data_IF_506752395729
#
_entry.id   IF_506752395729
#
_cell.length_a   1.000
_cell.length_b   1.000
_cell.length_c   1.000
_cell.angle_alpha   90.00
_cell.angle_beta   90.00
_cell.angle_gamma   90.00
#
_symmetry.space_group_name_H-M   'P 1'
#
loop_
_entity.id
_entity.type
_entity.pdbx_description
1 polymer ?
#
# COMPACT_ATOMS: atom_id res chain seq x y z
N UNK A 1 11.30 20.67 -11.38
CA UNK A 1 10.61 20.44 -10.34
C UNK A 1 9.59 21.06 -10.63
N UNK A 2 8.44 19.73 -11.14
CA UNK A 2 7.28 20.82 -11.46
C UNK A 2 6.41 20.61 -9.83
N UNK A 3 6.22 21.33 -9.07
CA UNK A 3 5.57 21.20 -7.81
C UNK A 3 3.80 20.90 -8.24
N UNK A 4 3.20 19.98 -8.75
CA UNK A 4 1.53 19.90 -8.73
C UNK A 4 1.07 19.85 -7.06
N UNK A 5 0.71 21.52 -6.71
CA UNK A 5 -0.36 21.48 -5.79
C UNK A 5 -1.27 20.99 -6.33
N UNK A 6 -1.78 19.83 -6.36
CA UNK A 6 -3.45 19.54 -6.52
C UNK A 6 -4.37 19.86 -5.01
N UNK A 7 -5.02 20.53 -5.38
CA UNK A 7 -6.25 21.11 -4.63
C UNK A 7 -7.25 20.05 -4.85
N UNK A 8 -7.69 19.26 -4.48
CA UNK A 8 -9.22 19.07 -4.77
C UNK A 8 -10.03 19.57 -4.37
N UNK A 9 -10.37 19.97 -5.80
CA UNK A 9 -12.10 20.62 -5.62
C UNK A 9 -12.97 19.74 -4.98
N UNK A 10 -13.90 20.53 -4.10
CA UNK A 10 -15.02 19.51 -3.11
C UNK A 10 -16.18 19.48 -4.82
N UNK A 11 -15.28 17.80 -4.84
CA UNK A 11 -16.47 16.89 -5.73
C UNK A 11 -17.28 16.07 -4.73
N UNK A 12 -18.43 16.35 -4.36
CA UNK A 12 -19.71 16.15 -3.67
C UNK A 12 -19.04 15.15 -2.62
N UNK A 13 -19.61 15.67 -1.22
CA UNK A 13 -19.80 14.15 -0.33
C UNK A 13 -20.82 13.77 -1.42
N UNK A 14 -20.63 12.11 -1.50
CA UNK A 14 -21.42 10.98 -1.11
C UNK A 14 -21.66 11.47 -0.25
N UNK A 15 -23.57 11.64 -0.15
CA UNK A 15 -24.23 11.50 1.14
C UNK A 15 -23.92 10.03 1.84
N UNK A 16 -23.40 10.10 3.04
CA UNK A 16 -22.94 9.29 4.13
C UNK A 16 -24.51 8.71 4.55
N UNK A 17 -24.59 7.30 3.90
CA UNK A 17 -25.72 6.22 4.47
C UNK A 17 -26.16 6.70 5.96
N UNK A 18 -27.27 6.75 6.04
CA UNK A 18 -27.66 7.27 7.46
C UNK A 18 -27.57 6.41 8.56
N UNK A 19 -27.22 7.08 9.32
CA UNK A 19 -26.18 6.67 10.60
C UNK A 19 -27.34 5.48 11.30
N UNK A 20 -28.59 5.69 11.38
CA UNK A 20 -29.65 5.07 11.56
C UNK A 20 -29.72 3.73 10.79
N UNK A 21 -29.60 3.54 9.28
CA UNK A 21 -29.77 2.91 7.94
C UNK A 21 -28.40 1.89 8.45
N UNK A 22 -27.24 2.51 8.77
CA UNK A 22 -26.05 1.85 9.29
C UNK A 22 -26.55 0.56 10.81
N UNK A 23 -26.72 1.40 11.51
CA UNK A 23 -27.08 0.73 13.09
C UNK A 23 -27.79 -0.14 12.80
N UNK A 24 -29.04 -0.39 12.04
CA UNK A 24 -30.13 -1.10 11.81
C UNK A 24 -29.19 -2.76 10.93
N UNK A 25 -28.38 -2.48 10.21
CA UNK A 25 -27.65 -3.46 9.34
C UNK A 25 -26.71 -4.15 10.12
N UNK A 26 -25.97 -3.27 11.38
CA UNK A 26 -24.98 -3.84 12.28
C UNK A 26 -25.37 -5.09 13.27
N UNK A 27 -26.97 -4.94 13.48
CA UNK A 27 -27.52 -6.25 14.38
C UNK A 27 -27.77 -7.21 13.72
N UNK A 28 -27.42 -7.52 12.43
CA UNK A 28 -27.52 -8.64 11.39
C UNK A 28 -26.44 -9.31 11.38
N UNK A 29 -25.33 -8.38 11.41
CA UNK A 29 -23.82 -8.49 11.13
C UNK A 29 -23.33 -9.85 12.41
N UNK A 30 -23.69 -11.04 12.48
CA UNK A 30 -22.92 -11.83 13.45
C UNK A 30 -21.57 -11.75 13.33
N UNK A 31 -20.67 -11.32 14.35
CA UNK A 31 -19.15 -11.84 14.40
C UNK A 31 -18.88 -13.60 13.58
N UNK A 32 -18.79 -13.22 12.55
CA UNK A 32 -18.68 -14.71 11.70
C UNK A 32 -17.14 -14.29 11.69
N UNK A 33 -16.15 -15.28 12.43
CA UNK A 33 -14.97 -15.27 12.99
C UNK A 33 -15.11 -16.66 11.66
N UNK A 34 -13.71 -16.72 10.83
CA UNK A 34 -12.91 -17.91 10.18
C UNK A 34 -12.14 -18.29 10.93
N UNK A 35 -11.84 -19.68 11.03
CA UNK A 35 -10.64 -20.08 11.37
C UNK A 35 -9.74 -20.47 10.21
N UNK A 36 -8.39 -20.51 10.27
CA UNK A 36 -8.25 -20.93 9.03
C UNK A 36 -7.12 -22.03 9.20
N UNK A 37 -7.38 -23.00 7.98
CA UNK A 37 -7.02 -24.49 8.28
C UNK A 37 -5.74 -24.51 7.26
N UNK A 38 -6.19 -23.73 5.69
CA UNK A 38 -5.45 -24.06 4.58
C UNK A 38 -5.05 -22.60 4.13
N UNK A 39 -3.51 -22.73 4.39
CA UNK A 39 -2.94 -21.27 3.39
C UNK A 39 -2.53 -22.04 2.12
N UNK A 40 -2.11 -21.04 0.82
CA UNK A 40 -1.65 -21.08 -0.18
C UNK A 40 -0.44 -19.57 0.36
N UNK A 41 0.74 -19.68 0.33
CA UNK A 41 1.80 -18.95 0.30
C UNK A 41 2.46 -18.93 -0.95
N UNK A 42 3.01 -18.12 -1.61
CA UNK A 42 3.89 -17.48 -2.92
C UNK A 42 4.05 -16.33 -2.80
N UNK A 43 5.11 -16.08 -2.41
CA UNK A 43 5.70 -14.53 -2.37
C UNK A 43 7.66 -14.51 -2.97
N UNK A 44 7.79 -13.30 -3.77
CA UNK A 44 8.81 -13.08 -3.64
C UNK A 44 10.37 -13.27 -2.58
N UNK A 45 9.86 -12.13 -2.11
CA UNK A 45 10.19 -11.84 -1.14
C UNK A 45 10.00 -12.33 0.08
N UNK A 46 11.12 -13.03 0.85
CA UNK A 46 10.85 -14.06 1.76
C UNK A 46 11.04 -12.93 3.42
N UNK A 47 11.25 -12.28 3.79
CA UNK A 47 12.12 -11.13 4.49
C UNK A 47 10.53 -10.89 5.37
N UNK A 48 10.94 -11.69 6.49
CA UNK A 48 9.48 -11.67 7.86
C UNK A 48 8.80 -12.74 7.90
N UNK A 49 9.14 -13.66 6.57
CA UNK A 49 7.64 -14.69 6.30
C UNK A 49 7.85 -15.74 7.73
N UNK A 50 9.05 -15.99 8.28
CA UNK A 50 9.16 -17.22 8.68
C UNK A 50 8.55 -17.38 10.31
N UNK A 51 8.26 -16.31 10.83
CA UNK A 51 7.32 -16.14 12.37
C UNK A 51 5.85 -16.79 11.72
N UNK A 52 5.59 -16.52 10.98
CA UNK A 52 4.11 -16.52 9.90
C UNK A 52 3.81 -18.03 9.84
N UNK A 53 4.81 -18.81 9.01
CA UNK A 53 4.59 -20.32 8.76
C UNK A 53 5.14 -20.78 10.00
N UNK A 54 6.03 -20.82 10.94
CA UNK A 54 5.39 -21.12 12.22
C UNK A 54 4.82 -20.98 13.09
N UNK A 55 4.04 -20.36 13.37
CA UNK A 55 2.57 -20.05 13.53
C UNK A 55 1.59 -20.65 13.14
N UNK A 56 1.34 -20.66 11.55
CA UNK A 56 0.69 -21.61 10.91
C UNK A 56 0.75 -22.98 11.08
N UNK A 57 2.20 -23.66 11.16
CA UNK A 57 2.80 -25.16 11.38
C UNK A 57 2.00 -25.23 13.06
N UNK A 58 1.94 -24.47 14.31
CA UNK A 58 1.78 -24.91 15.29
C UNK A 58 0.39 -24.89 15.53
N UNK A 59 -0.28 -23.90 14.77
CA UNK A 59 -1.99 -24.95 14.65
C UNK A 59 -2.36 -25.35 14.02
N UNK A 60 -1.11 -26.74 13.06
CA UNK A 60 -2.01 -27.69 12.00
C UNK A 60 -2.04 -26.69 10.56
N UNK A 61 -2.38 -25.87 10.38
CA UNK A 61 -2.77 -25.34 9.10
C UNK A 61 -1.99 -25.74 8.25
N UNK A 62 -2.59 -26.76 6.92
CA UNK A 62 -1.81 -26.96 6.08
C UNK A 62 -1.73 -25.94 4.50
N UNK A 63 -0.31 -25.84 4.69
CA UNK A 63 0.70 -24.86 3.78
C UNK A 63 0.78 -25.78 2.54
N UNK A 64 -0.20 -24.92 1.42
CA UNK A 64 0.45 -24.74 0.43
C UNK A 64 1.52 -23.87 -0.47
N UNK A 65 2.17 -24.63 -1.42
CA UNK A 65 2.97 -22.88 -2.00
C UNK A 65 3.71 -23.75 -3.22
N UNK A 66 4.58 -23.21 -3.46
CA UNK A 66 5.34 -22.88 -5.21
C UNK A 66 6.50 -22.51 -5.22
N UNK A 67 7.29 -22.92 -5.88
CA UNK A 67 8.95 -22.79 -6.00
C UNK A 67 10.08 -22.60 -5.48
N UNK A 68 10.45 -20.93 -4.98
CA UNK A 68 11.38 -20.64 -4.06
C UNK A 68 10.81 -20.90 -2.97
N UNK A 69 9.17 -20.45 -2.49
CA UNK A 69 8.66 -20.51 -1.66
C UNK A 69 8.82 -21.57 -0.68
N UNK A 70 8.55 -22.27 -1.45
CA UNK A 70 8.04 -24.12 -1.39
C UNK A 70 9.46 -24.70 -0.94
N UNK A 71 10.81 -24.07 -1.36
CA UNK A 71 11.57 -24.74 -0.94
C UNK A 71 12.42 -23.66 0.60
N UNK A 72 11.78 -22.53 0.71
CA UNK A 72 12.44 -21.56 2.00
C UNK A 72 11.54 -22.67 2.77
N UNK A 73 10.12 -22.84 3.04
CA UNK A 73 9.34 -23.97 4.00
C UNK A 73 9.84 -24.62 4.30
N UNK A 74 10.09 -25.40 3.28
CA UNK A 74 10.97 -27.21 3.71
C UNK A 74 12.44 -26.60 4.44
N UNK A 75 13.07 -26.16 3.72
CA UNK A 75 14.45 -26.00 4.67
C UNK A 75 14.03 -24.99 6.42
N UNK A 76 12.53 -24.53 6.48
CA UNK A 76 12.58 -24.42 7.91
C UNK A 76 12.19 -25.72 8.93
N UNK A 77 12.12 -26.93 8.29
CA UNK A 77 11.33 -28.18 8.56
C UNK A 77 10.04 -28.74 8.72
N UNK A 78 9.48 -27.29 7.96
CA UNK A 78 7.91 -27.20 8.25
C UNK A 78 7.39 -27.99 6.71
N UNK A 79 6.28 -29.12 6.90
CA UNK A 79 5.50 -30.03 5.96
C UNK A 79 4.74 -28.77 4.94
N UNK A 80 5.22 -28.79 3.34
CA UNK A 80 4.53 -27.82 2.31
C UNK A 80 3.69 -28.86 1.35
N UNK A 81 2.66 -28.52 1.08
CA UNK A 81 1.95 -29.16 -0.11
C UNK A 81 2.34 -28.51 -1.26
N UNK A 82 2.95 -29.12 -2.19
CA UNK A 82 2.92 -28.32 -4.19
C UNK A 82 2.05 -27.87 -4.48
N UNK A 83 1.98 -26.60 -4.75
CA UNK A 83 0.67 -26.49 -5.77
C UNK A 83 0.41 -27.21 -7.15
N UNK A 84 1.52 -28.15 -7.25
CA UNK A 84 1.71 -29.00 -8.65
C UNK A 84 0.52 -30.04 -7.90
N UNK A 85 0.53 -30.49 -6.87
CA UNK A 85 -0.22 -31.52 -6.32
C UNK A 85 -1.49 -31.46 -6.60
N UNK A 86 -2.14 -30.05 -6.53
CA UNK A 86 -3.30 -29.74 -6.62
C UNK A 86 -3.94 -29.46 -8.37
N UNK A 87 -3.34 -29.20 -8.98
CA UNK A 87 -3.29 -28.79 -10.21
C UNK A 87 -3.25 -30.70 -11.53
N UNK A 88 -2.67 -30.83 -10.82
CA UNK A 88 -1.63 -32.35 -11.60
C UNK A 88 -1.07 -31.69 -13.01
N UNK A 89 -0.83 -30.44 -13.46
CA UNK A 89 0.00 -30.15 -14.10
C UNK A 89 1.24 -29.32 -14.05
N UNK A 90 2.38 -29.77 -14.52
CA UNK A 90 3.69 -29.21 -14.22
C UNK A 90 3.62 -27.89 -14.07
N UNK A 91 4.90 -27.25 -14.05
CA UNK A 91 5.42 -25.90 -14.26
C UNK A 91 6.01 -25.42 -15.94
N UNK A 92 5.10 -24.59 -16.14
CA UNK A 92 5.81 -24.59 -17.87
C UNK A 92 5.90 -23.33 -17.88
N UNK A 93 6.73 -22.57 -18.71
CA UNK A 93 6.70 -21.26 -19.31
C UNK A 93 7.48 -20.60 -17.87
N UNK A 94 8.40 -21.00 -17.75
CA UNK A 94 9.14 -20.64 -16.55
C UNK A 94 8.82 -20.01 -15.27
N UNK A 95 7.59 -20.42 -14.96
CA UNK A 95 6.58 -20.44 -13.58
C UNK A 95 5.27 -19.12 -14.13
N UNK A 96 5.13 -18.50 -15.06
CA UNK A 96 4.48 -17.37 -15.23
C UNK A 96 3.10 -17.74 -15.29
N UNK A 97 2.83 -19.02 -15.61
CA UNK A 97 1.34 -19.11 -15.12
C UNK A 97 0.95 -20.84 -14.17
N UNK A 98 1.92 -20.78 -13.26
CA UNK A 98 1.72 -21.76 -12.08
C UNK A 98 0.47 -21.55 -11.60
N UNK A 99 0.11 -20.91 -10.86
CA UNK A 99 -1.21 -20.36 -10.02
C UNK A 99 -2.45 -20.23 -11.12
N UNK A 100 -1.79 -19.63 -12.61
CA UNK A 100 -3.15 -19.41 -12.89
C UNK A 100 -3.92 -20.67 -13.74
N UNK A 101 -4.99 -21.01 -12.83
CA UNK A 101 -5.25 -22.31 -13.01
C UNK A 101 -7.05 -22.81 -12.05
N UNK A 102 -7.95 -23.10 -12.79
CA UNK A 102 -8.88 -23.33 -12.46
C UNK A 102 -8.98 -23.72 -10.81
N UNK A 103 -8.50 -24.92 -10.88
CA UNK A 103 -8.67 -25.55 -9.33
C UNK A 103 -7.92 -24.84 -8.62
N UNK A 104 -7.26 -23.62 -8.54
CA UNK A 104 -6.16 -22.61 -7.35
C UNK A 104 -7.29 -21.37 -7.22
N UNK A 105 -7.67 -20.84 -8.35
CA UNK A 105 -8.47 -19.79 -7.67
C UNK A 105 -10.31 -20.25 -7.66
N UNK A 106 -10.36 -21.61 -7.84
CA UNK A 106 -11.22 -22.04 -6.76
C UNK A 106 -11.37 -22.51 -5.41
N UNK A 107 -10.06 -22.89 -5.06
CA UNK A 107 -10.00 -22.96 -3.53
C UNK A 107 -10.25 -21.35 -2.58
N UNK A 108 -10.23 -20.49 -3.39
CA UNK A 108 -10.69 -19.27 -2.29
C UNK A 108 -11.67 -18.35 -2.91
N UNK A 109 -12.14 -18.40 -4.46
CA UNK A 109 -13.12 -17.74 -4.83
C UNK A 109 -14.40 -18.29 -4.56
N UNK A 110 -14.43 -19.51 -4.01
CA UNK A 110 -15.90 -20.57 -3.61
C UNK A 110 -16.53 -19.51 -2.61
N UNK A 111 -17.83 -19.40 -2.30
CA UNK A 111 -18.80 -19.01 -1.55
C UNK A 111 -19.48 -20.30 -0.69
N UNK A 112 -18.71 -20.29 0.83
CA UNK A 112 -18.84 -21.42 1.54
C UNK A 112 -20.74 -21.54 2.35
N UNK A 113 -21.23 -20.21 2.18
CA UNK A 113 -22.52 -20.33 2.15
C UNK A 113 -23.56 -21.10 1.01
N UNK A 114 -22.54 -20.91 0.14
CA UNK A 114 -23.27 -21.42 -1.40
C UNK A 114 -23.66 -23.43 -1.43
N UNK A 115 -24.58 -23.82 -1.22
CA UNK A 115 -24.50 -25.36 -1.74
C UNK A 115 -24.19 -25.51 -3.04
N UNK A 116 -24.29 -24.91 -3.84
CA UNK A 116 -23.65 -25.35 -5.00
C UNK A 116 -22.16 -25.03 -5.71
N UNK A 117 -21.77 -24.19 -5.02
CA UNK A 117 -20.38 -23.97 -4.66
C UNK A 117 -19.57 -25.11 -3.86
N UNK A 118 -20.43 -25.21 -2.83
CA UNK A 118 -19.71 -26.15 -1.97
C UNK A 118 -19.61 -27.49 -2.85
N UNK A 119 -20.68 -27.76 -3.34
CA UNK A 119 -21.38 -29.42 -4.45
C UNK A 119 -19.56 -29.49 -5.35
N UNK A 120 -19.69 -28.63 -6.15
CA UNK A 120 -18.90 -28.30 -7.09
C UNK A 120 -17.16 -28.40 -6.83
N UNK A 121 -17.23 -28.21 -5.58
CA UNK A 121 -15.28 -28.14 -4.42
C UNK A 121 -15.28 -29.70 -4.56
N UNK A 122 -16.34 -30.38 -4.05
CA UNK A 122 -16.67 -32.12 -4.15
C UNK A 122 -16.04 -32.55 -5.17
N UNK A 123 -17.13 -31.99 -6.15
CA UNK A 123 -17.10 -32.94 -7.39
C UNK A 123 -15.62 -32.66 -8.09
N UNK A 124 -15.00 -31.60 -7.93
CA UNK A 124 -13.59 -31.49 -8.80
C UNK A 124 -12.56 -31.62 -7.99
N UNK A 125 -12.16 -32.12 -6.77
CA UNK A 125 -11.67 -32.35 -5.67
C UNK A 125 -10.75 -30.86 -5.69
N UNK A 126 -11.46 -30.01 -5.59
CA UNK A 126 -10.61 -28.47 -4.90
C UNK A 126 -10.87 -28.23 -3.63
N UNK A 127 -9.54 -28.21 -2.92
CA UNK A 127 -9.13 -28.10 -1.83
C UNK A 127 -9.86 -26.19 -1.31
N UNK A 128 -10.53 -26.50 -0.03
CA UNK A 128 -10.47 -24.89 0.73
C UNK A 128 -9.61 -24.71 0.91
N UNK A 129 -9.26 -23.13 0.74
CA UNK A 129 -8.05 -21.96 1.30
C UNK A 129 -8.57 -20.89 1.93
N UNK A 130 -8.20 -20.89 3.01
CA UNK A 130 -8.82 -19.67 3.81
C UNK A 130 -7.75 -18.59 3.74
N UNK A 131 -6.47 -18.71 3.73
CA UNK A 131 -5.25 -17.57 3.73
C UNK A 131 -4.71 -18.19 2.72
N UNK A 132 -4.30 -16.42 1.92
CA UNK A 132 -3.61 -16.45 0.65
C UNK A 132 -2.68 -15.29 1.31
N UNK A 133 -1.78 -15.68 1.11
CA UNK A 133 -0.23 -14.54 1.53
C UNK A 133 1.10 -14.62 -0.15
N UNK A 134 0.67 -13.36 -0.61
CA UNK A 134 1.47 -13.19 -1.62
C UNK A 134 2.03 -11.48 -1.85
N UNK A 135 3.25 -11.53 -2.23
CA UNK A 135 3.62 -10.59 -2.87
C UNK A 135 4.03 -10.06 -4.45
N UNK A 136 4.18 -9.10 -5.01
CA UNK A 136 4.58 -8.78 -5.87
C UNK A 136 6.03 -8.53 -6.75
N UNK A 137 6.22 -8.88 -7.86
CA UNK A 137 7.71 -8.88 -8.05
C UNK A 137 7.74 -7.21 -8.03
N UNK A 138 9.32 -6.33 -7.40
CA UNK A 138 9.71 -5.19 -7.30
C UNK A 138 9.84 -4.31 -8.40
N UNK A 139 8.47 -4.23 -9.04
CA UNK A 139 8.47 -3.63 -10.77
C UNK A 139 9.12 -2.59 -10.67
N UNK A 140 8.69 -1.29 -9.24
CA UNK A 140 9.34 -0.07 -9.53
C UNK A 140 10.87 -0.02 -9.27
N UNK A 141 11.24 -0.64 -8.32
CA UNK A 141 12.44 -0.95 -7.89
C UNK A 141 13.36 -1.33 -9.50
N UNK A 142 12.77 -2.23 -10.10
CA UNK A 142 13.53 -2.47 -11.34
C UNK A 142 13.69 -1.56 -12.29
N UNK A 143 12.90 -0.46 -12.48
CA UNK A 143 12.65 0.57 -12.85
C UNK A 143 13.61 1.86 -12.76
N UNK A 144 13.52 1.96 -11.36
CA UNK A 144 14.17 2.84 -10.23
C UNK A 144 15.38 2.29 -10.53
N UNK A 145 16.55 1.10 -10.71
CA UNK A 145 17.76 0.14 -10.77
C UNK A 145 18.46 0.76 -12.67
N UNK A 146 17.62 1.39 -13.59
CA UNK A 146 18.14 1.58 -15.01
C UNK A 146 18.39 0.19 -15.54
N UNK A 147 17.49 -0.87 -15.26
CA UNK A 147 17.37 -2.35 -15.79
C UNK A 147 17.05 -2.17 -17.20
N UNK A 148 17.36 -3.26 -17.99
CA UNK A 148 16.61 -3.30 -19.75
C UNK A 148 15.27 -3.27 -19.38
N UNK A 149 14.74 -2.86 -20.53
CA UNK A 149 13.35 -3.12 -20.97
C UNK A 149 13.10 -4.54 -20.79
N UNK A 150 13.69 -5.35 -20.94
CA UNK A 150 13.45 -6.53 -21.11
C UNK A 150 13.26 -7.33 -19.69
N UNK A 151 14.13 -7.20 -18.78
CA UNK A 151 14.08 -7.37 -17.03
C UNK A 151 13.17 -6.75 -16.50
N UNK A 152 12.95 -5.01 -16.93
CA UNK A 152 11.68 -4.32 -16.58
C UNK A 152 10.15 -5.34 -16.88
N UNK A 153 9.93 -5.39 -17.84
CA UNK A 153 8.82 -5.98 -18.51
C UNK A 153 8.46 -7.36 -17.77
N UNK A 154 9.79 -8.31 -17.74
CA UNK A 154 9.91 -9.69 -16.73
C UNK A 154 9.25 -9.46 -15.41
N UNK A 155 9.26 -8.21 -14.71
CA UNK A 155 8.49 -8.08 -13.62
C UNK A 155 7.30 -7.39 -13.09
N UNK A 156 6.70 -7.57 -14.51
CA UNK A 156 5.05 -7.34 -14.52
C UNK A 156 4.73 -8.52 -14.11
N UNK A 157 4.16 -8.85 -13.00
CA UNK A 157 3.58 -9.81 -12.10
C UNK A 157 2.12 -10.02 -12.66
N UNK A 158 1.93 -11.49 -13.24
CA UNK A 158 0.06 -11.83 -13.60
C UNK A 158 -0.38 -12.73 -12.56
N UNK A 159 0.48 -13.36 -11.93
CA UNK A 159 0.23 -14.80 -11.63
C UNK A 159 -0.59 -14.32 -9.96
N UNK A 160 0.69 -13.54 -9.34
CA UNK A 160 0.57 -12.81 -8.02
C UNK A 160 -0.91 -11.72 -7.81
N UNK A 161 -0.22 -10.81 -8.99
CA UNK A 161 -1.37 -9.63 -8.82
C UNK A 161 -2.81 -10.20 -8.95
N UNK A 162 -3.13 -11.25 -9.96
CA UNK A 162 -4.38 -12.07 -10.01
C UNK A 162 -5.16 -13.29 -8.33
N UNK A 163 -3.98 -13.52 -8.30
CA UNK A 163 -4.21 -13.99 -6.35
C UNK A 163 -4.52 -12.79 -5.40
N UNK A 164 -3.99 -11.99 -5.50
CA UNK A 164 -4.14 -11.07 -4.41
C UNK A 164 -5.52 -10.35 -4.78
N UNK A 165 -6.49 -9.92 -6.28
CA UNK A 165 -7.23 -9.21 -6.47
C UNK A 165 -8.53 -10.50 -6.31
N UNK A 166 -8.48 -11.56 -6.35
CA UNK A 166 -9.29 -12.71 -6.42
C UNK A 166 -9.95 -13.15 -4.71
N UNK A 167 -8.59 -12.98 -3.94
CA UNK A 167 -8.71 -13.51 -2.51
C UNK A 167 -9.12 -11.78 -1.94
N UNK A 168 -8.62 -11.14 -2.55
CA UNK A 168 -9.26 -9.67 -1.79
C UNK A 168 -11.15 -10.04 -2.54
N UNK A 169 -11.57 -9.81 -3.10
CA UNK A 169 -12.66 -10.20 -3.64
C UNK A 169 -13.52 -11.05 -2.88
N UNK A 170 -12.98 -12.01 -2.26
CA UNK A 170 -13.73 -13.40 -1.87
C UNK A 170 -13.24 -12.90 -0.14
N UNK A 171 -13.27 -11.95 0.73
CA UNK A 171 -12.67 -11.68 1.46
C UNK A 171 -13.73 -12.24 2.59
N UNK A 172 -15.24 -12.38 2.76
CA UNK A 172 -16.02 -12.84 3.56
C UNK A 172 -15.50 -14.19 4.11
N UNK A 173 -14.56 -15.30 3.09
CA UNK A 173 -14.67 -16.50 3.03
C UNK A 173 -12.91 -16.23 3.34
N UNK A 174 -11.85 -15.70 3.10
CA UNK A 174 -10.74 -15.47 2.68
C UNK A 174 -9.88 -15.10 2.90
N UNK A 175 -8.87 -14.89 3.77
CA UNK A 175 -7.78 -13.97 4.08
C UNK A 175 -6.76 -13.85 3.65
N UNK A 176 -6.48 -12.15 2.69
CA UNK A 176 -5.28 -12.14 2.05
C UNK A 176 -4.72 -11.26 2.30
N UNK A 177 -3.13 -11.63 2.58
CA UNK A 177 -1.94 -10.59 2.92
C UNK A 177 -1.23 -10.62 1.65
N UNK A 178 -1.40 -9.47 1.44
CA UNK A 178 -1.08 -8.74 0.09
C UNK A 178 0.50 -8.56 -0.34
N UNK A 179 1.47 -7.97 1.11
CA UNK A 179 2.65 -7.66 1.31
C UNK A 179 3.57 -7.81 2.17
N UNK A 180 4.61 -7.69 2.51
CA UNK A 180 5.28 -8.13 3.51
C UNK A 180 4.78 -6.86 4.55
N UNK A 181 4.97 -5.22 4.47
CA UNK A 181 3.95 -4.26 5.52
C UNK A 181 2.97 -5.38 5.92
N UNK A 182 2.05 -6.02 5.61
CA UNK A 182 1.09 -6.61 6.29
C UNK A 182 1.46 -7.62 7.20
N UNK A 183 2.33 -8.31 7.10
CA UNK A 183 3.27 -9.31 7.58
C UNK A 183 2.96 -9.06 9.43
N UNK A 184 2.65 -8.40 9.91
CA UNK A 184 3.22 -8.34 11.46
C UNK A 184 1.48 -7.65 11.62
N UNK A 185 0.55 -7.10 10.95
CA UNK A 185 -0.85 -6.82 10.97
C UNK A 185 -1.52 -8.00 10.88
N UNK A 186 -1.10 -8.99 10.05
CA UNK A 186 -1.53 -10.28 10.14
C UNK A 186 -1.70 -11.40 11.37
N UNK A 187 -0.36 -11.55 11.45
CA UNK A 187 0.48 -12.43 12.55
C UNK A 187 -0.14 -11.95 14.16
N UNK A 188 -0.86 -10.17 13.81
CA UNK A 188 -0.98 -9.82 15.73
C UNK A 188 -2.76 -10.48 15.10
N UNK A 189 -3.32 -10.51 14.75
CA UNK A 189 -4.64 -10.72 14.08
C UNK A 189 -4.95 -12.35 14.04
N UNK A 190 -3.86 -12.60 13.93
CA UNK A 190 -3.67 -14.34 13.63
C UNK A 190 -3.64 -15.22 15.06
N UNK A 191 -3.07 -14.33 16.02
CA UNK A 191 -2.32 -14.75 17.58
C UNK A 191 -3.52 -14.28 18.21
N UNK A 192 -4.11 -13.40 18.10
CA UNK A 192 -4.71 -12.37 18.92
C UNK A 192 -5.99 -13.42 18.81
N UNK A 193 -6.74 -13.70 17.38
CA UNK A 193 -7.60 -14.53 17.20
C UNK A 193 -7.58 -15.88 17.56
N UNK A 194 -6.30 -16.69 17.95
CA UNK A 194 -6.36 -18.23 18.21
C UNK A 194 -6.35 -18.68 16.51
N UNK A 195 -5.91 -18.30 15.53
CA UNK A 195 -5.93 -19.01 14.44
C UNK A 195 -7.28 -18.36 14.05
N UNK A 196 -7.86 -17.69 14.37
CA UNK A 196 -9.31 -16.93 13.49
C UNK A 196 -8.54 -15.35 13.36
N UNK A 197 -10.09 -15.18 12.49
CA UNK A 197 -10.22 -14.13 11.87
C UNK A 197 -11.64 -13.37 11.90
N UNK A 198 -12.00 -12.52 11.91
CA UNK A 198 -12.92 -11.49 11.83
C UNK A 198 -13.50 -11.03 10.49
N UNK A 199 -14.60 -10.42 10.43
CA UNK A 199 -14.91 -10.27 8.90
C UNK A 199 -14.19 -8.82 8.23
N UNK A 200 -14.41 -7.75 9.84
CA UNK A 200 -13.67 -6.58 9.75
C UNK A 200 -12.17 -6.45 9.72
N UNK A 201 -11.30 -7.64 10.22
CA UNK A 201 -9.99 -7.49 10.02
C UNK A 201 -9.34 -8.13 8.61
N UNK A 202 -10.54 -9.21 7.90
CA UNK A 202 -10.55 -9.28 6.67
C UNK A 202 -10.70 -8.64 5.33
N UNK A 203 -12.02 -7.45 5.81
CA UNK A 203 -11.90 -6.53 4.98
C UNK A 203 -11.03 -5.29 4.90
N UNK A 204 -10.35 -5.05 6.33
CA UNK A 204 -9.09 -4.74 6.07
C UNK A 204 -7.93 -4.63 5.27
N UNK A 205 -7.55 -6.16 5.52
CA UNK A 205 -6.07 -6.53 4.72
C UNK A 205 -6.96 -6.79 3.12
N UNK A 206 -8.54 -6.89 2.63
CA UNK A 206 -8.90 -6.80 1.28
C UNK A 206 -8.24 -5.63 0.62
N UNK A 207 -8.83 -3.86 1.73
CA UNK A 207 -8.80 -2.69 1.51
C UNK A 207 -7.07 -2.90 1.15
N UNK A 208 -6.05 -3.40 1.68
CA UNK A 208 -4.90 -3.39 1.56
C UNK A 208 -4.43 -3.60 0.30
N UNK A 209 -4.84 -5.44 -0.08
CA UNK A 209 -4.72 -6.17 -1.47
C UNK A 209 -5.05 -5.28 -2.70
N UNK A 210 -6.40 -3.81 -2.50
CA UNK A 210 -6.77 -3.25 -3.71
C UNK A 210 -6.05 -2.11 -3.55
N UNK A 211 -5.59 -1.82 -2.65
CA UNK A 211 -4.24 -0.58 -2.22
C UNK A 211 -3.24 -1.34 -3.47
N UNK A 212 -2.56 -2.28 -3.21
CA UNK A 212 -0.95 -2.54 -3.27
C UNK A 212 -1.59 -3.10 -5.25
N UNK A 213 -2.44 -3.59 -5.06
CA UNK A 213 -3.20 -3.70 -6.88
C UNK A 213 -3.13 -2.73 -7.74
N UNK A 214 -3.97 -1.35 -7.08
CA UNK A 214 -4.11 -0.10 -7.82
C UNK A 214 -2.91 0.39 -8.33
N UNK A 215 -1.73 0.31 -6.83
CA UNK A 215 -0.55 1.44 -6.62
C UNK A 215 0.08 0.55 -8.09
N UNK A 216 0.72 -0.69 -7.81
CA UNK A 216 1.21 -1.41 -8.93
C UNK A 216 0.60 -1.11 -10.37
N UNK A 217 -0.43 -1.12 -10.86
CA UNK A 217 -0.98 -0.72 -11.96
C UNK A 217 -0.99 0.53 -12.66
N UNK A 218 -0.89 1.47 -11.52
CA UNK A 218 -0.61 2.84 -11.69
C UNK A 218 0.67 3.28 -12.37
N UNK A 219 1.71 2.26 -11.55
CA UNK A 219 3.47 2.35 -12.08
C UNK A 219 3.56 1.87 -13.18
N UNK A 220 2.91 0.57 -13.33
CA UNK A 220 3.34 -0.28 -14.68
C UNK A 220 2.73 0.79 -15.94
N UNK A 221 1.41 1.36 -15.81
CA UNK A 221 0.53 2.09 -16.84
C UNK A 221 1.68 3.66 -16.92
N UNK A 222 2.35 3.94 -15.83
CA UNK A 222 3.14 5.54 -15.83
C UNK A 222 4.42 5.17 -16.60
N UNK A 223 4.94 3.83 -16.70
CA UNK A 223 5.85 3.37 -17.21
C UNK A 223 6.04 3.13 -18.75
N UNK A 224 4.34 2.74 -19.02
CA UNK A 224 4.31 2.90 -20.32
C UNK A 224 3.51 4.23 -21.58
N UNK A 225 3.26 4.68 -20.34
CA UNK A 225 2.19 6.05 -21.20
C UNK A 225 3.14 7.05 -21.62
N UNK A 226 3.18 7.42 -22.81
CA UNK A 226 3.39 8.52 -23.56
C UNK A 226 2.55 9.49 -24.03
N UNK A 227 1.36 8.96 -23.56
CA UNK A 227 -0.11 10.49 -23.34
C UNK A 227 0.31 11.21 -22.81
N UNK A 228 0.70 12.14 -22.94
CA UNK A 228 0.70 13.61 -21.83
C UNK A 228 -1.24 14.36 -21.67
N UNK A 229 -1.71 13.66 -22.41
CA UNK A 229 -3.61 14.04 -22.14
C UNK A 229 -3.82 13.14 -20.88
N UNK A 230 -3.23 11.94 -20.70
CA UNK A 230 -3.62 10.84 -19.57
C UNK A 230 -2.81 11.02 -18.55
N UNK A 231 -3.41 11.31 -17.31
CA UNK A 231 -2.58 11.44 -15.51
C UNK A 231 -3.26 10.21 -15.35
N UNK A 232 -2.21 9.50 -13.89
CA UNK A 232 -2.67 8.80 -13.38
C UNK A 232 -1.33 8.36 -12.15
N UNK A 233 -1.48 8.82 -10.94
CA UNK A 233 -0.83 8.98 -9.88
C UNK A 233 -1.45 7.99 -8.92
N UNK A 234 -0.53 7.08 -7.72
CA UNK A 234 -0.69 6.76 -6.48
C UNK A 234 0.35 6.90 -5.66
N UNK A 235 -0.43 7.50 -4.78
CA UNK A 235 0.36 8.06 -3.68
C UNK A 235 0.41 6.84 -2.32
N UNK A 236 1.35 5.87 -2.06
CA UNK A 236 1.11 4.74 -1.61
C UNK A 236 1.12 5.28 0.25
N UNK A 237 2.11 6.41 0.93
CA UNK A 237 2.25 6.54 1.61
C UNK A 237 1.99 8.21 2.20
N UNK A 238 0.91 8.43 3.09
CA UNK A 238 0.87 9.79 4.13
C UNK A 238 0.74 10.01 5.50
N UNK A 239 1.25 10.91 5.10
CA UNK A 239 1.45 11.45 7.05
C UNK A 239 0.07 12.66 7.49
N UNK A 240 0.11 12.32 8.52
CA UNK A 240 -0.96 13.21 9.83
C UNK A 240 -0.20 14.39 10.01
N UNK A 241 -0.90 15.54 9.79
CA UNK A 241 -0.05 16.89 10.21
C UNK A 241 -1.15 17.23 11.37
N UNK A 242 -0.46 18.06 12.25
CA UNK A 242 -0.40 18.84 13.14
C UNK A 242 -2.54 19.00 13.26
N UNK A 243 -2.76 19.75 12.24
CA UNK A 243 -3.97 20.29 11.85
C UNK A 243 -3.91 20.62 10.38
N UNK A 244 -5.45 20.79 9.65
CA UNK A 244 -5.51 20.97 8.58
C UNK A 244 -5.14 22.68 8.36
N UNK A 245 -6.09 23.04 7.32
CA UNK A 245 -6.36 25.20 7.57
C UNK A 245 -6.53 25.39 8.90
N UNK A 246 -7.81 25.06 9.53
CA UNK A 246 -7.84 25.15 11.09
C UNK A 246 -7.64 24.29 11.89
N UNK A 247 -7.26 24.43 13.15
CA UNK A 247 -7.03 23.47 14.29
C UNK A 247 -8.03 22.19 14.63
N UNK A 248 -9.28 22.41 14.38
CA UNK A 248 -10.44 21.70 14.18
C UNK A 248 -9.91 20.44 13.01
N UNK A 249 -9.68 20.65 12.31
CA UNK A 249 -9.58 19.98 10.95
C UNK A 249 -8.32 19.31 10.77
N UNK A 250 -8.68 18.02 10.43
CA UNK A 250 -7.40 16.68 9.79
C UNK A 250 -6.80 17.48 8.88
N UNK A 251 -5.33 17.66 8.97
CA UNK A 251 -4.60 17.80 7.33
C UNK A 251 -3.81 16.09 7.43
N UNK A 252 -3.87 16.33 5.68
CA UNK A 252 -2.77 15.21 5.26
C UNK A 252 -1.63 15.47 4.60
N UNK A 253 -0.49 15.01 4.62
CA UNK A 253 0.43 15.07 3.61
C UNK A 253 0.35 13.70 2.70
N UNK A 254 0.75 13.86 1.29
CA UNK A 254 0.91 12.68 0.35
C UNK A 254 2.58 12.78 -0.20
N UNK A 255 3.14 11.71 0.22
CA UNK A 255 4.60 11.88 -1.00
C UNK A 255 5.47 11.47 0.55
N UNK A 256 6.81 11.86 -0.08
CA UNK A 256 7.95 11.49 0.68
C UNK A 256 8.43 12.77 1.37
N UNK A 257 7.76 12.96 2.36
CA UNK A 257 8.57 14.11 3.15
C UNK A 257 9.50 14.27 3.29
N UNK A 258 10.64 13.26 3.85
CA UNK A 258 11.83 13.31 4.15
C UNK A 258 12.90 13.42 3.05
N UNK A 259 12.03 12.88 2.24
CA UNK A 259 13.29 13.13 0.70
C UNK A 259 13.44 14.54 0.04
N UNK A 260 12.14 15.19 0.56
CA UNK A 260 11.90 16.62 -0.18
C UNK A 260 12.70 17.76 0.91
N UNK A 261 12.46 17.02 2.37
CA UNK A 261 12.69 18.63 3.40
C UNK A 261 13.60 17.38 4.88
N UNK A 262 14.52 18.17 5.37
CA UNK A 262 14.94 17.82 6.52
C UNK A 262 14.57 18.41 7.62
N UNK A 263 13.72 17.95 8.53
CA UNK A 263 12.99 18.77 9.84
C UNK A 263 14.38 18.68 10.50
N UNK A 264 14.76 19.69 10.77
CA UNK A 264 16.28 19.92 12.04
C UNK A 264 15.43 20.07 13.60
N UNK A 265 14.45 20.85 13.83
CA UNK A 265 13.52 20.98 15.16
C UNK A 265 12.47 21.39 15.07
N UNK A 266 11.79 21.57 16.05
CA UNK A 266 10.36 22.17 16.40
C UNK A 266 9.29 21.17 16.19
N UNK A 267 7.98 21.37 16.54
CA UNK A 267 6.45 20.31 16.55
C UNK A 267 6.44 20.24 15.59
N UNK A 268 5.37 19.19 15.04
CA UNK A 268 4.83 18.69 13.95
C UNK A 268 4.49 20.10 13.01
N UNK A 269 4.26 19.47 12.02
CA UNK A 269 4.16 20.34 10.93
C UNK A 269 2.87 20.59 10.85
N UNK A 270 2.01 21.66 10.43
CA UNK A 270 0.55 22.34 9.94
C UNK A 270 0.61 22.07 8.34
N UNK A 271 -1.06 22.29 7.89
CA UNK A 271 -1.19 22.37 6.68
C UNK A 271 -0.65 23.97 6.29
N UNK A 272 -0.86 24.66 6.85
CA UNK A 272 -0.40 26.13 6.92
C UNK A 272 1.18 26.33 6.80
N UNK A 273 1.95 25.80 7.53
CA UNK A 273 2.99 25.66 7.69
C UNK A 273 3.80 25.32 6.38
N UNK A 274 3.06 24.39 5.54
CA UNK A 274 3.48 23.46 4.42
C UNK A 274 3.52 24.26 3.50
N UNK A 275 2.22 25.30 2.98
CA UNK A 275 2.03 26.59 2.24
C UNK A 275 2.91 27.58 2.57
N UNK A 276 3.82 27.32 3.46
CA UNK A 276 4.70 28.72 4.61
C UNK A 276 5.72 28.30 3.18
N UNK A 277 6.27 27.21 3.56
CA UNK A 277 7.09 26.10 2.97
C UNK A 277 7.59 26.09 1.36
N UNK A 278 6.23 26.14 0.71
CA UNK A 278 5.92 26.33 -0.50
C UNK A 278 6.25 27.33 -1.22
N UNK A 279 5.97 28.61 -0.78
CA UNK A 279 5.69 29.86 -1.09
C UNK A 279 7.17 29.98 -0.85
N UNK A 280 8.10 29.80 0.18
CA UNK A 280 9.70 29.95 0.71
C UNK A 280 10.15 29.28 -0.92
N UNK A 281 9.88 27.95 -0.50
CA UNK A 281 10.74 27.16 -1.83
C UNK A 281 10.72 27.80 -3.21
N UNK A 282 9.30 28.18 -3.88
CA UNK A 282 9.09 29.26 -5.21
C UNK A 282 9.89 30.60 -5.21
N UNK A 283 9.54 31.45 -3.96
CA UNK A 283 10.13 32.43 -3.94
C UNK A 283 12.15 32.19 -4.15
N UNK A 284 12.42 31.47 -3.39
CA UNK A 284 13.86 31.35 -3.00
C UNK A 284 14.50 30.45 -4.57
N UNK A 285 13.98 30.04 -5.05
CA UNK A 285 14.20 29.43 -6.82
C UNK A 285 14.91 30.43 -7.76
N UNK A 286 13.53 31.66 -7.71
CA UNK A 286 14.15 33.10 -8.61
C UNK A 286 15.48 33.56 -8.27
N UNK A 287 15.70 33.56 -6.79
CA UNK A 287 17.21 33.59 -6.50
C UNK A 287 18.70 32.67 -6.54
N UNK A 288 18.11 31.87 -7.16
CA UNK A 288 19.18 30.40 -6.69
C UNK A 288 20.76 30.50 -7.77
N UNK A 289 20.59 31.88 -8.37
CA UNK A 289 21.89 31.76 -9.18
C UNK A 289 22.28 33.36 -8.81
N UNK A 290 21.79 34.21 -8.05
CA UNK A 290 22.07 35.51 -7.29
C UNK A 290 23.69 35.36 -6.35
N UNK A 291 23.71 36.39 -5.92
CA UNK A 291 24.27 36.56 -4.68
C UNK A 291 23.38 36.15 -3.11
N UNK A 292 23.86 35.93 -2.26
CA UNK A 292 23.19 35.50 -0.80
C UNK A 292 21.95 36.29 -0.67
N UNK A 293 20.77 35.06 -0.85
CA UNK A 293 19.64 36.42 -0.72
C UNK A 293 19.02 35.35 0.85
N UNK A 294 18.56 36.41 1.49
CA UNK A 294 17.53 35.95 2.81
C UNK A 294 16.15 36.48 2.15
N UNK A 295 15.06 35.82 2.73
CA UNK A 295 13.62 35.90 2.44
C UNK A 295 13.04 35.97 4.12
N UNK A 296 12.26 36.74 4.30
CA UNK A 296 11.13 36.10 5.79
C UNK A 296 9.89 36.32 5.04
N UNK A 297 9.43 35.22 5.74
CA UNK A 297 8.12 34.99 4.91
C UNK A 297 6.90 34.38 6.35
N UNK A 298 5.57 35.60 5.86
CA UNK A 298 4.45 35.65 6.68
C UNK A 298 3.29 35.15 6.31
N UNK A 299 2.14 34.02 6.19
CA UNK A 299 1.29 33.75 5.29
C UNK A 299 1.47 33.86 3.88
N UNK A 300 2.61 33.08 3.36
CA UNK A 300 3.01 32.78 2.03
C UNK A 300 3.26 33.65 1.45
N UNK A 301 3.55 35.07 2.29
CA UNK A 301 4.01 36.20 1.62
C UNK A 301 5.48 36.75 2.13
N UNK A 302 6.56 37.06 1.33
CA UNK A 302 7.09 38.07 1.68
C UNK A 302 7.19 39.48 2.50
N UNK A 303 7.78 39.17 4.24
CA UNK A 303 7.43 40.41 4.31
C UNK A 303 8.79 41.36 4.28
N UNK A 304 9.78 40.63 3.92
CA UNK A 304 10.93 41.02 3.92
C UNK A 304 12.20 39.70 2.70
N UNK A 305 12.95 40.48 1.49
CA UNK A 305 13.60 40.03 1.01
C UNK A 305 14.51 40.85 0.92
N UNK A 306 16.36 40.58 0.98
CA UNK A 306 17.30 41.35 0.48
C UNK A 306 18.44 40.16 -0.25
N UNK A 307 19.12 40.96 -1.19
CA UNK A 307 20.31 40.23 -1.77
C UNK A 307 21.64 40.83 -1.55
N UNK A 308 22.44 40.38 -1.01
CA UNK A 308 23.83 40.80 -0.27
C UNK A 308 24.56 40.34 -0.42
N UNK A 309 26.03 40.66 -0.60
CA UNK A 309 27.29 40.22 -0.67
C UNK A 309 27.78 38.79 0.55
N UNK A 310 26.90 39.06 1.72
CA UNK A 310 26.82 37.95 2.89
C UNK A 310 25.43 37.74 3.20
N UNK A 311 25.29 36.02 3.55
CA UNK A 311 23.98 36.19 4.16
C UNK A 311 23.51 36.83 5.38
N UNK A 312 24.30 37.25 6.61
CA UNK A 312 24.34 38.85 7.41
C UNK A 312 23.61 39.48 6.86
N UNK A 313 24.53 40.04 6.02
CA UNK A 313 23.58 41.38 5.53
C UNK A 313 22.46 41.66 4.95
N UNK A 314 22.19 40.09 3.92
CA UNK A 314 20.74 40.02 3.35
C UNK A 314 19.61 39.98 4.31
N UNK A 315 20.09 39.37 5.50
CA UNK A 315 19.27 38.99 6.39
C UNK A 315 18.89 40.41 7.32
N UNK A 316 19.71 40.93 7.76
CA UNK A 316 19.40 42.50 8.28
C UNK A 316 18.75 43.37 7.49
N UNK A 317 18.94 43.48 6.07
CA UNK A 317 18.08 44.16 5.19
C UNK A 317 16.64 43.99 4.81
N UNK A 318 16.49 42.13 5.04
CA UNK A 318 15.36 42.10 4.65
C UNK A 318 14.61 41.81 5.82
N UNK A 319 15.32 41.95 7.21
CA UNK A 319 14.30 42.10 8.29
C UNK A 319 13.69 43.46 8.61
N UNK A 320 14.62 44.49 8.05
CA UNK A 320 14.60 46.05 7.82
C UNK A 320 13.05 46.38 7.24
N UNK A 321 12.59 45.63 6.57
CA UNK A 321 11.52 45.44 5.40
C UNK A 321 10.43 45.82 6.25
N UNK A 322 10.26 44.54 7.14
CA UNK A 322 8.94 44.84 8.25
C UNK A 322 9.37 44.13 9.32
N UNK A 323 9.72 44.66 10.09
CA UNK A 323 10.46 43.86 11.25
C UNK A 323 8.93 43.34 12.67
N UNK A 324 7.91 44.29 12.01
CA UNK A 324 6.76 43.85 13.03
C UNK A 324 6.05 42.80 12.50
N UNK A 325 6.22 42.56 11.80
CA UNK A 325 5.77 40.77 11.16
C UNK A 325 6.95 39.45 11.13
N UNK A 326 8.36 40.02 11.14
CA UNK A 326 9.59 39.09 11.25
C UNK A 326 9.26 38.78 12.61
N UNK A 327 8.54 37.72 13.04
CA UNK A 327 8.63 36.85 14.44
C UNK A 327 9.01 35.90 14.83
#
# INVERSE_FOLDING_TARGET
MKVLISIPTFAQRKQQPNLSQLQNNTTQQMNTTKNIQAALISVFDKTGLEPIVKALHQNHVTIYSTGGTEAFIKDLGIPVVAVEDITAFPEILGGRVNTLYPKIFGCFLNLQDNPNDVKQMEEFNIPQLDLVIVDLYPFEKTVASGASEADIIEKIDIGGISLIRAAAKNFKDTVIVPSVDEYATFLNFYTEGNGNTTLEQRRLLATKAFHVSSHYDAAIFGYFNTDETIYKESIANGQVLRYGENPHQKGFFFGEFDKMFTKLNGKELSYNNLLDVDAAVNLMNEFKNDEPTFAILKHNNACGIATRKTMKAAYVDALAGDPTSAF
#
